data_IF_887072509045
#
_entry.id   IF_887072509045
#
_cell.length_a   1.000
_cell.length_b   1.000
_cell.length_c   1.000
_cell.angle_alpha   90.00
_cell.angle_beta   90.00
_cell.angle_gamma   90.00
#
_symmetry.space_group_name_H-M   'P 1'
#
loop_
_entity.id
_entity.type
_entity.pdbx_description
1 polymer ?
#
# COMPACT_ATOMS: atom_id res chain seq x y z
N UNK A 1 41.15 29.27 -8.06
CA UNK A 1 39.66 29.18 -7.85
C UNK A 1 39.27 28.21 -7.56
N UNK A 2 38.76 27.56 -6.48
CA UNK A 2 38.78 26.46 -5.98
C UNK A 2 37.21 26.26 -5.83
N UNK A 3 37.00 25.11 -6.99
CA UNK A 3 35.28 24.89 -6.94
C UNK A 3 35.18 24.30 -5.68
N UNK A 4 33.69 25.01 -5.19
CA UNK A 4 33.47 24.04 -4.17
C UNK A 4 32.59 22.85 -4.45
N UNK A 5 32.75 21.67 -4.51
CA UNK A 5 31.37 20.73 -4.79
C UNK A 5 31.09 20.40 -3.58
N UNK A 6 29.81 20.54 -3.51
CA UNK A 6 28.55 20.96 -2.77
C UNK A 6 28.28 19.46 -2.78
N UNK A 7 29.08 18.25 -2.53
CA UNK A 7 28.72 16.89 -2.28
C UNK A 7 27.89 16.80 -0.65
N UNK A 8 27.18 17.37 -0.21
CA UNK A 8 26.09 17.15 1.20
C UNK A 8 24.61 17.49 1.21
N UNK A 9 24.07 16.31 0.76
CA UNK A 9 22.50 16.32 1.24
C UNK A 9 22.07 14.71 0.33
N UNK A 10 22.01 14.15 -0.54
CA UNK A 10 21.49 13.50 -1.06
C UNK A 10 21.09 11.75 -0.27
N UNK A 11 21.40 11.93 0.97
CA UNK A 11 21.72 10.71 1.78
C UNK A 11 20.47 10.06 2.76
N UNK A 12 19.94 11.11 3.39
CA UNK A 12 19.21 11.12 4.21
C UNK A 12 17.85 10.80 3.43
N UNK A 13 17.64 11.50 1.83
CA UNK A 13 15.85 11.42 1.06
C UNK A 13 16.17 10.17 0.69
N UNK A 14 17.36 9.02 0.28
CA UNK A 14 17.54 7.51 -0.16
C UNK A 14 16.92 7.46 1.00
N UNK A 15 17.34 7.27 2.06
CA UNK A 15 17.30 6.52 3.57
C UNK A 15 15.17 6.33 3.26
N UNK A 16 14.91 7.69 3.57
CA UNK A 16 13.57 7.84 3.46
C UNK A 16 12.47 6.98 2.48
N UNK A 17 12.90 7.42 1.16
CA UNK A 17 12.05 6.44 0.28
C UNK A 17 12.32 5.24 0.20
N UNK A 18 13.53 4.52 0.70
CA UNK A 18 13.52 2.94 1.09
C UNK A 18 12.77 2.64 2.57
N UNK A 19 12.53 3.59 3.34
CA UNK A 19 12.28 3.44 4.50
C UNK A 19 10.18 3.36 4.27
N UNK A 20 10.07 4.01 3.55
CA UNK A 20 8.38 4.06 3.18
C UNK A 20 8.23 2.74 2.31
N UNK A 21 9.22 2.54 0.88
CA UNK A 21 8.33 1.42 0.36
C UNK A 21 8.64 0.19 1.45
N UNK A 22 9.75 -0.04 2.52
CA UNK A 22 9.70 -1.51 3.15
C UNK A 22 8.37 -1.66 3.92
N UNK A 23 8.13 -0.09 4.51
CA UNK A 23 7.43 0.10 5.39
C UNK A 23 5.76 -0.03 4.50
N UNK A 24 5.83 -0.13 3.15
CA UNK A 24 4.72 -0.47 2.42
C UNK A 24 4.40 -1.99 2.34
N UNK A 25 5.66 -2.89 2.26
CA UNK A 25 5.77 -4.27 1.95
C UNK A 25 5.56 -4.78 3.13
N UNK A 26 5.58 -4.07 4.74
CA UNK A 26 4.93 -4.63 5.93
C UNK A 26 3.48 -4.54 6.03
N UNK A 27 3.21 -3.14 5.55
CA UNK A 27 1.43 -2.83 5.57
C UNK A 27 0.44 -3.63 4.31
N UNK A 28 1.50 -4.58 3.90
CA UNK A 28 0.58 -5.50 2.73
C UNK A 28 0.81 -6.71 3.25
N UNK A 29 1.43 -6.61 3.72
CA UNK A 29 1.56 -8.54 4.46
C UNK A 29 0.62 -8.30 6.01
N UNK A 30 0.79 -7.22 6.75
CA UNK A 30 -0.33 -7.17 7.58
C UNK A 30 -1.66 -7.60 7.03
N UNK A 31 -1.57 -6.91 5.87
CA UNK A 31 -3.39 -6.70 5.45
C UNK A 31 -3.49 -8.08 4.68
N UNK A 32 -3.19 -8.54 4.35
CA UNK A 32 -3.26 -9.93 3.86
C UNK A 32 -3.03 -11.24 4.53
N UNK A 33 -2.29 -11.02 5.77
CA UNK A 33 -2.31 -12.25 6.71
C UNK A 33 -3.51 -12.95 6.66
N UNK A 34 -4.46 -12.26 7.62
CA UNK A 34 -5.91 -12.57 7.95
C UNK A 34 -6.38 -13.37 6.74
N UNK A 35 -6.12 -12.66 5.90
CA UNK A 35 -6.95 -13.30 4.65
C UNK A 35 -6.24 -14.47 4.64
N UNK A 36 -5.16 -14.76 4.23
CA UNK A 36 -4.68 -16.42 4.15
C UNK A 36 -5.08 -17.27 5.09
N UNK A 37 -4.45 -16.59 6.69
CA UNK A 37 -4.11 -17.65 7.67
C UNK A 37 -5.61 -17.91 8.36
N UNK A 38 -6.83 -17.21 8.04
CA UNK A 38 -8.37 -17.88 8.36
C UNK A 38 -8.97 -16.31 7.46
N UNK A 39 -9.43 -17.14 6.36
CA UNK A 39 -10.44 -16.36 4.87
C UNK A 39 -11.70 -16.30 5.46
N UNK A 40 -11.70 -17.34 6.44
CA UNK A 40 -12.98 -18.07 7.20
C UNK A 40 -13.69 -16.22 7.79
N UNK A 41 -12.63 -16.19 8.57
CA UNK A 41 -13.09 -14.97 9.93
C UNK A 41 -12.61 -13.38 9.10
N UNK A 42 -11.61 -13.43 8.42
CA UNK A 42 -12.05 -12.46 7.71
C UNK A 42 -12.79 -12.05 6.79
N UNK A 43 -13.38 -13.00 5.75
CA UNK A 43 -14.54 -12.91 5.27
C UNK A 43 -15.60 -11.94 5.81
N UNK A 44 -16.26 -12.70 6.97
CA UNK A 44 -17.24 -12.73 7.71
C UNK A 44 -17.17 -10.82 8.81
N UNK A 45 -15.68 -10.63 8.75
CA UNK A 45 -15.25 -9.40 9.20
C UNK A 45 -15.29 -8.21 8.62
N UNK A 46 -15.68 -8.30 6.82
CA UNK A 46 -15.20 -7.48 6.12
C UNK A 46 -16.63 -7.23 5.58
N UNK A 47 -16.89 -8.25 4.91
CA UNK A 47 -18.06 -8.39 4.28
C UNK A 47 -19.39 -8.64 4.93
N UNK A 48 -20.46 -8.32 4.58
CA UNK A 48 -22.13 -8.40 5.12
C UNK A 48 -22.12 -9.91 4.76
N UNK A 49 -23.04 -10.68 5.46
CA UNK A 49 -23.75 -11.86 5.71
C UNK A 49 -24.28 -12.20 3.79
N UNK A 50 -24.55 -11.33 3.48
CA UNK A 50 -24.99 -11.82 2.05
C UNK A 50 -24.26 -11.51 0.89
N UNK A 51 -22.87 -11.87 1.35
CA UNK A 51 -21.92 -11.78 0.42
C UNK A 51 -21.20 -13.06 0.54
N UNK A 52 -21.74 -13.67 -1.17
CA UNK A 52 -20.94 -14.93 -0.99
C UNK A 52 -19.41 -15.00 -0.88
N UNK A 53 -19.24 -15.92 -0.43
CA UNK A 53 -17.00 -16.34 -0.15
C UNK A 53 -16.96 -16.85 -1.37
N UNK A 54 -16.32 -15.70 -1.90
CA UNK A 54 -15.50 -16.14 -3.29
C UNK A 54 -14.04 -16.45 -2.81
N UNK A 55 -13.86 -17.40 -2.84
CA UNK A 55 -12.29 -18.15 -2.44
C UNK A 55 -11.30 -17.86 -3.41
N UNK A 56 -11.74 -17.82 -4.62
CA UNK A 56 -10.40 -18.01 -5.51
C UNK A 56 -10.71 -16.51 -5.56
N UNK A 57 -11.16 -15.31 -6.14
CA UNK A 57 -10.96 -13.89 -5.60
C UNK A 57 -10.26 -13.86 -5.04
N UNK A 58 -10.30 -14.07 -3.66
CA UNK A 58 -9.51 -13.88 -2.49
C UNK A 58 -8.06 -14.22 -2.38
N UNK A 59 -7.93 -15.50 -2.69
CA UNK A 59 -6.72 -15.94 -3.19
C UNK A 59 -5.90 -15.02 -4.08
N UNK A 60 -6.54 -14.43 -5.20
CA UNK A 60 -6.03 -13.63 -6.56
C UNK A 60 -5.99 -12.28 -5.76
N UNK A 61 -6.59 -11.93 -5.04
CA UNK A 61 -6.10 -10.43 -4.20
C UNK A 61 -4.72 -10.44 -3.20
N UNK A 62 -4.87 -11.82 -2.55
CA UNK A 62 -3.89 -11.89 -1.89
C UNK A 62 -2.31 -12.05 -2.61
N UNK A 63 -2.40 -12.90 -4.13
CA UNK A 63 -0.89 -12.94 -5.09
C UNK A 63 -0.70 -11.78 -5.44
N UNK A 64 -1.64 -10.66 -5.65
CA UNK A 64 -1.51 -10.09 -6.69
C UNK A 64 -0.74 -8.53 -5.10
N UNK A 65 -1.63 -8.55 -3.64
CA UNK A 65 -0.93 -7.56 -3.03
C UNK A 65 0.90 -8.12 -2.64
N UNK A 66 1.19 -9.46 -2.49
CA UNK A 66 2.25 -10.17 -2.52
C UNK A 66 2.98 -9.85 -3.46
N UNK A 67 2.53 -10.19 -4.59
CA UNK A 67 3.60 -9.37 -5.89
C UNK A 67 4.10 -7.83 -6.19
N UNK A 68 2.88 -7.31 -6.16
CA UNK A 68 3.21 -5.66 -5.57
C UNK A 68 4.05 -5.63 -4.48
N UNK A 69 3.64 -5.77 -3.67
CA UNK A 69 4.46 -5.56 -1.95
C UNK A 69 6.36 -6.09 -2.76
N UNK A 70 6.29 -7.25 -3.39
CA UNK A 70 7.74 -7.50 -3.76
C UNK A 70 8.27 -6.76 -4.26
N UNK A 71 7.81 -6.73 -5.84
CA UNK A 71 8.17 -5.45 -6.70
C UNK A 71 8.44 -4.03 -5.97
N UNK A 72 7.56 -3.69 -5.03
CA UNK A 72 8.18 -2.56 -4.63
C UNK A 72 9.20 -2.76 -3.55
N UNK A 73 9.84 -3.83 -3.09
CA UNK A 73 10.75 -4.15 -1.97
C UNK A 73 12.25 -4.40 -3.18
N UNK A 74 11.85 -4.76 -4.37
CA UNK A 74 13.00 -4.89 -5.40
C UNK A 74 13.61 -3.22 -5.51
N UNK A 75 12.44 -2.68 -5.76
CA UNK A 75 12.79 -1.07 -6.14
C UNK A 75 13.42 -0.36 -4.99
N UNK A 76 13.17 -0.92 -3.71
CA UNK A 76 13.95 -0.39 -2.56
C UNK A 76 15.14 -0.31 -2.77
N UNK A 77 15.49 -1.60 -2.57
CA UNK A 77 17.10 -1.51 -2.91
C UNK A 77 17.78 -0.90 -4.38
N UNK A 78 17.08 -0.49 -5.41
CA UNK A 78 17.56 -0.23 -6.25
C UNK A 78 18.30 1.30 -5.67
N UNK A 79 19.32 1.58 -6.72
CA UNK A 79 19.77 3.17 -6.97
C UNK A 79 19.47 3.90 -7.83
N UNK A 80 18.34 3.57 -8.14
CA UNK A 80 17.49 4.49 -9.44
C UNK A 80 16.28 5.23 -8.19
N UNK A 81 16.52 6.55 -8.23
CA UNK A 81 15.83 7.20 -7.00
C UNK A 81 14.32 7.94 -8.28
N UNK A 82 14.45 7.64 -9.53
CA UNK A 82 13.29 7.74 -10.72
C UNK A 82 12.18 6.33 -10.63
N UNK A 83 12.76 5.26 -10.69
CA UNK A 83 12.09 3.95 -10.32
C UNK A 83 10.96 4.13 -8.67
N UNK A 84 12.20 4.14 -7.66
CA UNK A 84 11.45 4.59 -5.82
C UNK A 84 10.55 5.57 -5.75
N UNK A 85 10.11 7.10 -6.87
CA UNK A 85 9.08 7.80 -6.95
C UNK A 85 8.06 7.58 -7.52
N UNK A 86 8.56 6.80 -8.64
CA UNK A 86 7.33 5.93 -9.36
C UNK A 86 6.73 4.93 -8.88
N UNK A 87 7.34 4.47 -7.76
CA UNK A 87 6.59 3.04 -7.34
C UNK A 87 6.03 3.92 -5.90
N UNK A 88 6.43 4.78 -5.65
CA UNK A 88 5.73 5.49 -4.33
C UNK A 88 4.65 5.85 -4.70
N UNK A 89 4.66 6.61 -6.26
CA UNK A 89 3.68 6.80 -6.86
C UNK A 89 2.44 5.84 -6.81
N UNK A 90 2.32 4.80 -7.28
CA UNK A 90 1.87 4.06 -8.29
C UNK A 90 1.15 3.18 -6.85
N UNK A 91 2.03 2.88 -5.88
CA UNK A 91 1.36 2.20 -4.74
C UNK A 91 0.79 3.14 -4.02
N UNK A 92 0.63 4.33 -3.32
CA UNK A 92 0.33 5.82 -3.32
C UNK A 92 -1.48 5.41 -3.88
N UNK A 93 -1.11 5.53 -5.32
CA UNK A 93 -2.44 5.52 -5.58
C UNK A 93 -3.59 4.27 -5.42
N UNK A 94 -2.67 2.85 -5.25
CA UNK A 94 -3.38 1.75 -5.06
C UNK A 94 -3.84 1.64 -4.23
N UNK A 95 -3.23 1.92 -2.95
CA UNK A 95 -3.84 2.53 -1.84
C UNK A 95 -5.26 3.31 -1.47
N UNK A 96 -4.96 4.47 -2.12
CA UNK A 96 -5.75 5.46 -2.31
C UNK A 96 -7.46 5.11 -3.09
N UNK A 97 -7.45 4.16 -4.18
CA UNK A 97 -7.64 3.76 -5.11
C UNK A 97 -8.49 2.65 -4.59
N UNK A 98 -7.96 0.99 -3.69
CA UNK A 98 -8.05 0.51 -2.70
C UNK A 98 -9.73 1.37 -1.59
N UNK A 99 -8.57 2.11 -1.18
CA UNK A 99 -9.81 2.97 0.10
C UNK A 99 -11.33 3.74 -0.48
N UNK A 100 -11.10 4.13 -1.79
CA UNK A 100 -11.93 4.66 -2.30
C UNK A 100 -13.30 3.37 -2.49
N UNK A 101 -12.48 2.26 -3.41
CA UNK A 101 -13.65 1.08 -3.66
C UNK A 101 -14.25 0.52 -2.21
N UNK A 102 -13.38 0.60 -1.13
CA UNK A 102 -14.31 -0.41 0.22
C UNK A 102 -15.12 0.55 0.39
N UNK A 103 -15.07 1.87 0.15
CA UNK A 103 -15.91 3.15 1.15
C UNK A 103 -17.02 3.05 -0.30
N UNK A 104 -17.03 2.84 -1.77
CA UNK A 104 -18.08 2.66 -2.53
C UNK A 104 -18.83 1.52 -2.51
N UNK A 105 -18.26 -0.06 -1.69
CA UNK A 105 -19.19 -1.12 -1.33
C UNK A 105 -19.42 -1.13 -0.31
N UNK A 106 -19.35 0.01 1.43
CA UNK A 106 -20.16 0.01 2.00
C UNK A 106 -20.95 0.61 2.13
N UNK A 107 -21.03 1.79 0.99
CA UNK A 107 -22.07 2.55 0.33
C UNK A 107 -23.12 1.48 -0.60
N UNK A 108 -22.66 0.76 -1.30
CA UNK A 108 -23.87 -0.42 -1.30
C UNK A 108 -24.38 -1.24 -1.00
N UNK A 109 -23.94 -1.40 0.52
CA UNK A 109 -24.08 -2.49 1.61
C UNK A 109 -23.24 -3.95 1.72
N UNK A 110 -22.16 -3.77 0.56
CA UNK A 110 -21.81 -4.95 0.51
C UNK A 110 -20.92 -5.22 1.73
N UNK A 111 -20.13 -4.19 2.40
CA UNK A 111 -19.01 -4.40 3.68
C UNK A 111 -19.76 -3.82 4.54
N UNK A 112 -19.30 -4.25 5.75
CA UNK A 112 -19.51 -3.79 7.41
C UNK A 112 -18.94 -2.65 7.36
N UNK A 113 -19.49 -1.25 7.59
CA UNK A 113 -19.32 0.14 7.94
C UNK A 113 -18.47 0.26 8.98
N UNK A 114 -18.00 -0.39 10.11
CA UNK A 114 -17.17 -0.06 11.00
C UNK A 114 -15.66 -0.87 10.72
N UNK A 115 -15.63 -1.80 10.33
CA UNK A 115 -14.45 -2.70 10.03
C UNK A 115 -13.69 -1.62 8.62
N UNK A 116 -14.87 -1.70 7.74
CA UNK A 116 -14.61 -0.76 6.46
C UNK A 116 -14.34 1.01 6.29
N UNK A 117 -14.35 1.42 7.20
CA UNK A 117 -14.11 2.87 7.90
C UNK A 117 -12.47 2.97 8.36
N UNK A 118 -12.40 1.84 9.06
CA UNK A 118 -11.36 2.01 9.96
C UNK A 118 -10.10 1.64 8.79
N UNK A 119 -10.50 0.73 8.07
CA UNK A 119 -9.81 -0.15 6.91
C UNK A 119 -9.15 1.05 6.15
N UNK A 120 -10.25 1.99 5.53
CA UNK A 120 -10.01 2.48 4.55
C UNK A 120 -9.30 3.85 4.71
N UNK A 121 -9.73 4.62 6.15
CA UNK A 121 -8.64 5.59 6.78
C UNK A 121 -7.17 5.33 7.04
N UNK A 122 -6.73 4.23 7.52
CA UNK A 122 -5.37 3.57 7.22
C UNK A 122 -4.90 3.50 5.78
N UNK A 123 -5.56 3.16 5.17
CA UNK A 123 -5.14 2.96 3.17
C UNK A 123 -5.17 4.14 2.87
N UNK A 124 -6.31 5.40 3.08
CA UNK A 124 -6.26 6.50 2.78
C UNK A 124 -5.10 7.47 2.93
N UNK A 125 -4.42 7.21 4.22
CA UNK A 125 -3.38 7.90 4.73
C UNK A 125 -2.19 7.48 4.50
N UNK A 126 -2.08 6.22 4.08
CA UNK A 126 -0.82 5.68 3.77
C UNK A 126 -0.67 5.97 2.46
N UNK A 127 -1.61 5.60 1.30
CA UNK A 127 -1.82 6.38 0.04
C UNK A 127 -1.42 7.75 0.01
N UNK A 128 -2.41 8.49 0.47
CA UNK A 128 -1.39 10.06 1.19
C UNK A 128 -0.54 10.30 1.12
N UNK A 129 0.50 9.67 2.07
CA UNK A 129 1.74 9.86 2.58
C UNK A 129 2.88 9.48 1.52
N UNK A 130 2.46 7.81 0.60
CA UNK A 130 3.50 7.50 -0.24
C UNK A 130 3.21 8.64 -1.71
N UNK A 131 2.05 9.01 -1.98
CA UNK A 131 2.03 9.71 -3.26
C UNK A 131 2.43 11.32 -2.67
N UNK A 132 2.40 11.95 -1.27
CA UNK A 132 3.45 12.82 -1.35
C UNK A 132 5.18 12.55 -1.16
N UNK A 133 5.16 11.60 -0.68
CA UNK A 133 7.08 11.04 -0.49
C UNK A 133 7.35 11.48 -2.15
N UNK A 134 6.28 10.46 -3.04
CA UNK A 134 6.57 10.60 -4.40
C UNK A 134 6.50 11.21 -5.12
N UNK A 135 5.95 12.49 -4.69
CA UNK A 135 5.46 13.90 -5.83
C UNK A 135 6.93 15.12 -5.12
N UNK A 136 7.11 14.84 -3.66
CA UNK A 136 7.54 16.13 -3.13
C UNK A 136 8.86 16.08 -2.49
N UNK A 137 9.08 15.08 -2.62
CA UNK A 137 10.86 14.94 -1.92
C UNK A 137 11.80 14.52 -3.18
N UNK A 138 12.78 14.93 -3.47
CA UNK A 138 13.80 15.32 -4.14
C UNK A 138 14.93 14.96 -3.81
#
# INVERSE_FOLDING_TARGET
>A
MASKSSATSSKPARDVEKALLTTNLAAIVAFSAPAVISPGHWHNLVFGEKQPRNQNMNQFWTMAMTTAGAAGQIVANSDDKKAKKNMLKLMGAAWCTGAAMQLNNVRRGEQRREATFAGSGVQAALGATLLWAGFCKD
#
